data_IF_416195930093
#
_entry.id   IF_416195930093
#
_cell.length_a   1.000
_cell.length_b   1.000
_cell.length_c   1.000
_cell.angle_alpha   90.00
_cell.angle_beta   90.00
_cell.angle_gamma   90.00
#
_symmetry.space_group_name_H-M   'P 1'
#
loop_
_entity.id
_entity.type
_entity.pdbx_description
1 polymer ?
#
# COMPACT_ATOMS: atom_id res chain seq x y z
N UNK A 1 -19.62 -4.29 28.15
CA UNK A 1 -18.41 -3.63 27.43
C UNK A 1 -17.23 -4.60 27.86
N UNK A 2 -16.35 -4.91 26.98
CA UNK A 2 -14.72 -5.76 27.46
C UNK A 2 -13.75 -4.30 27.34
N UNK A 3 -13.69 -4.13 28.52
CA UNK A 3 -12.12 -3.40 28.83
C UNK A 3 -11.56 -4.18 29.35
N UNK A 4 -9.82 -3.62 28.36
CA UNK A 4 -8.95 -4.01 29.26
C UNK A 4 -7.71 -3.07 29.38
N UNK A 5 -7.06 -2.99 29.85
CA UNK A 5 -5.41 -2.01 30.24
C UNK A 5 -4.32 -3.02 29.54
N UNK A 6 -3.88 -2.90 28.62
CA UNK A 6 -2.46 -3.56 28.66
C UNK A 6 -1.16 -2.55 28.63
N UNK A 7 0.25 -2.94 28.28
CA UNK A 7 0.89 -2.53 27.51
C UNK A 7 1.68 -3.17 26.45
N UNK A 8 1.91 -2.05 26.01
CA UNK A 8 2.56 -2.25 24.38
C UNK A 8 3.63 -1.11 24.27
N UNK A 9 4.70 -1.77 24.16
CA UNK A 9 6.13 -1.03 24.28
C UNK A 9 5.96 0.36 24.93
N UNK A 10 5.92 -0.67 26.29
CA UNK A 10 6.14 0.78 28.30
C UNK A 10 4.84 1.41 27.47
N UNK A 11 4.31 1.43 26.82
CA UNK A 11 2.87 2.22 27.05
C UNK A 11 1.79 1.82 27.18
N UNK A 12 1.13 1.90 28.33
CA UNK A 12 -0.48 1.62 29.15
C UNK A 12 -1.38 2.36 28.58
N UNK A 13 -2.28 1.26 27.90
CA UNK A 13 -3.07 1.70 26.71
C UNK A 13 -4.33 0.73 27.38
N UNK A 14 -5.36 1.91 27.38
CA UNK A 14 -6.76 1.14 27.64
C UNK A 14 -7.47 0.84 26.51
N UNK A 15 -7.90 -0.41 26.37
CA UNK A 15 -8.69 -1.14 25.50
C UNK A 15 -9.96 -1.42 25.27
N UNK A 16 -10.78 -0.60 24.38
CA UNK A 16 -12.41 -1.12 24.71
C UNK A 16 -13.07 -1.28 23.84
N UNK A 17 -14.39 -2.24 24.20
CA UNK A 17 -15.16 -2.84 23.10
C UNK A 17 -13.73 -4.34 22.23
N UNK A 18 -12.94 -4.77 23.20
CA UNK A 18 -12.30 -5.63 21.83
C UNK A 18 -12.98 -6.67 21.43
N UNK A 19 -14.19 -6.84 22.06
CA UNK A 19 -15.16 -8.15 21.41
C UNK A 19 -16.05 -7.50 20.44
N UNK A 20 -16.17 -6.62 20.06
CA UNK A 20 -16.80 -5.84 19.09
C UNK A 20 -16.14 -6.34 17.58
N UNK A 21 -16.78 -7.04 17.14
CA UNK A 21 -16.95 -7.77 15.44
C UNK A 21 -16.74 -6.98 14.48
N UNK A 22 -15.94 -6.64 13.83
CA UNK A 22 -15.58 -5.94 12.69
C UNK A 22 -15.15 -6.36 11.47
N UNK A 23 -15.15 -7.75 11.43
CA UNK A 23 -15.77 -9.12 10.05
C UNK A 23 -16.67 -10.10 11.19
N UNK A 24 -17.98 -9.64 11.19
CA UNK A 24 -18.83 -10.86 12.16
C UNK A 24 -18.38 -11.84 10.93
N UNK A 25 -18.50 -11.99 9.83
CA UNK A 25 -18.48 -13.28 8.78
C UNK A 25 -17.44 -13.97 8.98
N UNK A 26 -16.13 -13.60 9.11
CA UNK A 26 -14.73 -14.29 9.11
C UNK A 26 -14.72 -14.39 10.90
N UNK A 27 -15.64 -14.02 11.71
CA UNK A 27 -15.07 -14.00 13.47
C UNK A 27 -13.65 -13.41 13.78
N UNK A 28 -13.77 -12.21 13.00
CA UNK A 28 -12.55 -11.43 13.44
C UNK A 28 -13.08 -9.82 14.37
N UNK A 29 -12.84 -10.13 15.76
CA UNK A 29 -13.07 -9.19 16.83
C UNK A 29 -12.04 -7.96 16.39
N UNK A 30 -12.44 -6.70 16.98
CA UNK A 30 -11.01 -5.89 17.04
C UNK A 30 -9.93 -5.90 18.21
N UNK A 31 -10.41 -6.86 19.30
CA UNK A 31 -9.08 -7.22 20.04
C UNK A 31 -8.09 -8.06 19.08
N UNK A 32 -8.74 -9.03 18.11
CA UNK A 32 -7.95 -9.82 17.11
C UNK A 32 -7.41 -9.11 16.24
N UNK A 33 -7.39 -7.83 15.92
CA UNK A 33 -7.29 -6.85 14.91
C UNK A 33 -5.79 -6.13 15.42
N UNK A 34 -5.72 -5.99 16.78
CA UNK A 34 -5.22 -5.21 17.64
C UNK A 34 -4.07 -6.39 17.61
N UNK A 35 -4.41 -7.68 18.30
CA UNK A 35 -2.94 -8.16 18.29
C UNK A 35 -2.63 -8.58 16.97
N UNK A 36 -3.24 -8.90 16.10
CA UNK A 36 -2.49 -8.91 14.59
C UNK A 36 -1.73 -7.94 14.24
N UNK A 37 -1.45 -6.62 14.51
CA UNK A 37 -1.01 -5.74 14.09
C UNK A 37 0.02 -5.55 15.41
N UNK A 38 0.02 -5.78 16.28
CA UNK A 38 0.88 -6.16 17.32
C UNK A 38 1.99 -7.21 17.23
N UNK A 39 1.43 -8.20 16.83
CA UNK A 39 2.10 -8.74 16.28
C UNK A 39 3.07 -9.07 14.72
N UNK A 40 2.26 -8.55 13.83
CA UNK A 40 2.90 -7.88 12.86
C UNK A 40 4.20 -7.46 12.92
N UNK A 41 3.80 -6.36 13.35
CA UNK A 41 4.26 -5.01 13.92
C UNK A 41 6.32 -5.01 13.07
N UNK A 42 7.36 -5.70 13.49
CA UNK A 42 8.13 -6.17 12.78
C UNK A 42 8.28 -5.95 10.97
N UNK A 43 7.15 -6.60 10.49
CA UNK A 43 7.39 -7.13 9.37
C UNK A 43 5.97 -5.48 8.70
N UNK A 44 5.46 -4.97 9.46
CA UNK A 44 3.94 -4.03 8.83
C UNK A 44 5.31 -2.47 9.16
N UNK A 45 5.74 -2.36 10.03
CA UNK A 45 6.61 -1.18 10.38
C UNK A 45 7.59 -0.24 9.87
N UNK A 46 8.46 -1.10 8.76
CA UNK A 46 9.64 -0.86 7.78
C UNK A 46 8.35 0.04 7.05
N UNK A 47 7.47 -0.01 6.37
CA UNK A 47 6.36 0.62 5.46
C UNK A 47 5.80 1.68 6.30
N UNK A 48 5.59 1.54 7.36
CA UNK A 48 4.83 3.05 7.56
C UNK A 48 5.57 4.11 8.72
N UNK A 49 6.73 3.26 9.16
CA UNK A 49 7.49 4.54 10.44
C UNK A 49 8.03 5.74 9.28
N UNK A 50 7.80 6.90 10.17
CA UNK A 50 8.62 8.20 9.75
C UNK A 50 7.54 8.44 8.33
N UNK A 51 6.57 8.05 8.14
CA UNK A 51 5.46 8.31 7.07
C UNK A 51 3.92 8.59 7.35
N UNK A 52 3.76 9.90 6.94
CA UNK A 52 2.70 10.08 7.01
C UNK A 52 1.50 9.14 6.66
N UNK A 53 0.64 8.96 7.34
CA UNK A 53 -0.59 8.02 6.97
C UNK A 53 -1.89 8.73 6.75
N UNK A 54 -2.45 8.20 5.53
CA UNK A 54 -4.03 8.01 5.98
C UNK A 54 -4.26 6.65 6.13
N UNK A 55 -5.70 7.34 7.15
CA UNK A 55 -5.93 6.11 7.70
C UNK A 55 -7.59 5.51 7.33
N UNK A 56 -7.71 4.14 7.44
CA UNK A 56 -9.29 3.68 7.19
C UNK A 56 -9.45 3.26 8.30
N UNK A 57 -10.98 4.10 8.77
CA UNK A 57 -11.84 3.58 10.16
C UNK A 57 -13.39 2.79 9.65
N UNK A 58 -12.97 2.20 10.08
CA UNK A 58 -14.60 1.24 10.19
C UNK A 58 -14.83 1.03 11.51
N UNK A 59 -15.52 2.10 12.57
CA UNK A 59 -16.51 2.69 13.64
C UNK A 59 -16.76 1.15 13.85
N UNK A 60 -17.97 0.49 13.39
CA UNK A 60 -19.24 -0.22 13.41
C UNK A 60 -18.84 -1.35 12.68
N UNK A 61 -17.52 -1.47 12.55
CA UNK A 61 -17.26 -2.77 11.52
C UNK A 61 -17.13 -2.58 9.78
N UNK A 62 -17.00 -3.35 9.10
CA UNK A 62 -16.39 -2.93 7.83
C UNK A 62 -17.94 -3.26 6.55
N UNK A 63 -18.67 -3.94 7.42
CA UNK A 63 -20.58 -3.99 6.88
C UNK A 63 -21.00 -2.90 7.16
N UNK A 64 -20.73 -1.84 7.91
CA UNK A 64 -21.04 -0.13 8.46
C UNK A 64 -20.27 0.31 6.92
N UNK A 65 -20.24 2.12 7.42
CA UNK A 65 -19.52 3.03 6.61
C UNK A 65 -18.39 2.76 6.86
N UNK A 66 -17.17 2.95 6.13
CA UNK A 66 -15.74 3.05 6.55
C UNK A 66 -15.50 4.17 5.59
N UNK A 67 -14.94 5.00 6.27
CA UNK A 67 -14.14 6.62 5.93
C UNK A 67 -12.74 6.67 6.26
N UNK A 68 -12.25 6.84 4.80
CA UNK A 68 -10.79 7.31 4.59
C UNK A 68 -10.68 8.62 5.12
N UNK A 69 -9.45 8.61 6.35
CA UNK A 69 -9.20 9.75 7.05
C UNK A 69 -7.53 10.32 6.94
N UNK A 70 -7.71 11.24 6.56
CA UNK A 70 -6.53 12.11 5.71
C UNK A 70 -5.26 12.61 7.30
N UNK A 71 -6.60 13.45 7.90
CA UNK A 71 -6.18 14.35 8.69
C UNK A 71 -6.70 13.60 10.02
N UNK A 72 -5.26 13.61 11.10
CA UNK A 72 -5.36 12.85 12.38
C UNK A 72 -6.41 13.33 13.48
N UNK A 73 -6.77 12.57 13.98
CA UNK A 73 -7.97 12.59 14.72
C UNK A 73 -7.73 13.82 15.81
N UNK A 74 -8.64 14.34 16.64
CA UNK A 74 -8.17 15.16 17.69
C UNK A 74 -7.94 14.18 19.17
N UNK A 75 -7.29 14.34 20.13
CA UNK A 75 -7.02 14.12 21.71
C UNK A 75 -6.10 12.57 21.37
N UNK A 76 -5.20 12.58 20.51
CA UNK A 76 -4.28 11.72 20.05
C UNK A 76 -3.44 11.76 21.64
N UNK A 77 -3.04 11.14 22.43
CA UNK A 77 -1.96 10.93 22.88
C UNK A 77 -0.59 11.55 22.31
N UNK A 78 0.29 12.40 23.31
CA UNK A 78 1.20 13.14 22.96
C UNK A 78 2.61 12.59 22.35
N UNK A 79 2.17 11.03 22.58
CA UNK A 79 3.72 10.13 22.01
C UNK A 79 3.32 9.73 20.83
N UNK A 80 2.07 9.67 20.25
CA UNK A 80 1.90 9.18 18.57
C UNK A 80 2.42 10.61 17.87
N UNK A 81 3.35 10.44 16.92
CA UNK A 81 3.48 11.59 16.83
C UNK A 81 2.56 12.29 14.97
N UNK A 82 2.33 13.34 15.22
CA UNK A 82 2.01 14.06 14.11
C UNK A 82 2.75 15.26 13.47
N UNK A 83 2.58 15.69 11.67
CA UNK A 83 2.88 16.89 11.60
C UNK A 83 1.62 17.10 10.03
N UNK A 84 2.14 18.68 10.27
CA UNK A 84 1.31 19.09 9.34
C UNK A 84 2.01 19.70 8.13
N UNK A 85 1.20 19.25 7.00
CA UNK A 85 1.64 18.86 5.49
C UNK A 85 1.02 19.74 4.74
N UNK A 86 1.55 20.40 4.34
CA UNK A 86 0.76 21.54 3.24
C UNK A 86 0.10 20.60 1.78
N UNK A 87 -1.25 20.64 1.77
CA UNK A 87 -2.22 19.79 1.40
C UNK A 87 -3.21 20.52 0.66
N UNK A 88 -3.08 20.74 -1.21
CA UNK A 88 -4.26 21.46 -2.09
C UNK A 88 -5.34 20.89 -2.15
N UNK A 89 -5.69 19.93 -1.39
CA UNK A 89 -6.93 19.24 -1.40
C UNK A 89 -7.49 19.31 0.17
N UNK A 90 -6.64 19.76 1.04
CA UNK A 90 -7.18 20.61 2.28
C UNK A 90 -7.89 21.78 2.08
N UNK A 91 -9.07 22.49 2.54
CA UNK A 91 -9.46 23.89 2.88
C UNK A 91 -8.61 24.56 3.63
N UNK A 92 -7.55 24.37 4.46
CA UNK A 92 -7.56 25.34 5.03
C UNK A 92 -5.54 25.22 4.20
N UNK A 93 -5.38 24.56 3.48
CA UNK A 93 -4.13 24.39 2.13
C UNK A 93 -2.88 23.49 3.13
N UNK A 94 -3.51 22.74 4.54
CA UNK A 94 -2.43 21.79 5.05
C UNK A 94 -3.56 20.93 5.77
N UNK A 95 -2.75 19.69 5.79
CA UNK A 95 -3.57 18.63 6.75
C UNK A 95 -2.78 18.59 7.97
N UNK A 96 -2.73 18.24 9.61
CA UNK A 96 -2.29 17.20 10.07
C UNK A 96 -2.36 15.72 10.19
N UNK A 97 -0.92 14.97 9.75
CA UNK A 97 -1.03 13.56 9.09
C UNK A 97 -0.42 12.63 10.62
N UNK A 98 -0.93 11.58 10.52
CA UNK A 98 -0.57 10.73 11.63
C UNK A 98 0.74 10.10 10.99
N UNK A 99 1.95 10.36 11.93
CA UNK A 99 3.26 9.98 11.14
C UNK A 99 3.29 7.88 11.88
N UNK A 100 3.20 7.01 11.37
CA UNK A 100 3.68 6.11 11.52
C UNK A 100 4.98 6.22 12.52
N UNK A 101 4.98 5.45 13.34
CA UNK A 101 5.95 5.29 14.50
C UNK A 101 6.23 4.00 14.86
N UNK A 102 5.46 3.57 16.09
CA UNK A 102 5.85 2.48 17.42
C UNK A 102 4.58 1.31 17.07
N UNK A 103 5.08 0.31 17.15
CA UNK A 103 3.99 -1.05 17.89
C UNK A 103 2.79 -0.41 18.15
N UNK A 104 2.92 0.32 19.74
CA UNK A 104 1.77 0.62 20.65
C UNK A 104 1.13 1.94 19.15
N UNK A 105 1.78 2.89 18.43
CA UNK A 105 0.78 3.56 18.02
C UNK A 105 -0.38 2.86 17.13
N UNK A 106 0.38 2.21 16.51
CA UNK A 106 -0.45 1.00 16.01
C UNK A 106 -1.95 0.14 16.37
N UNK A 107 -1.58 -0.25 17.73
CA UNK A 107 -2.24 -1.09 18.73
C UNK A 107 -3.68 0.41 18.86
N UNK A 108 -2.98 1.42 19.17
CA UNK A 108 -3.66 2.26 19.70
C UNK A 108 -4.57 3.05 18.91
N UNK A 109 -4.64 2.99 17.24
CA UNK A 109 -4.93 3.41 16.22
C UNK A 109 -6.50 2.26 16.00
N UNK A 110 -5.64 1.25 15.68
CA UNK A 110 -7.13 -0.08 16.14
C UNK A 110 -7.78 0.16 16.78
N UNK A 111 -7.40 0.47 18.13
CA UNK A 111 -8.57 0.52 19.08
C UNK A 111 -9.39 1.55 18.86
N UNK A 112 -9.38 2.77 18.46
CA UNK A 112 -9.73 4.07 17.67
C UNK A 112 -11.10 3.66 16.82
N UNK A 113 -10.49 2.71 16.02
CA UNK A 113 -11.58 1.38 14.54
C UNK A 113 -10.71 1.74 13.70
N UNK A 114 -9.66 2.22 13.00
CA UNK A 114 -9.09 2.15 12.50
C UNK A 114 -8.27 0.51 11.89
N UNK A 115 -8.96 0.54 10.67
CA UNK A 115 -8.52 -0.82 10.40
C UNK A 115 -7.57 -1.50 9.10
N UNK A 116 -7.10 0.21 8.40
CA UNK A 116 -6.12 -0.55 8.16
C UNK A 116 -5.18 0.94 7.27
N UNK A 117 -3.94 0.79 7.34
CA UNK A 117 -2.74 2.56 6.92
C UNK A 117 -2.60 2.08 5.60
N UNK A 118 -2.83 3.35 5.07
CA UNK A 118 -2.47 3.40 3.65
C UNK A 118 -1.15 4.64 3.97
N UNK A 119 0.21 4.52 4.08
CA UNK A 119 1.56 5.03 4.02
C UNK A 119 1.50 6.24 2.45
N UNK A 120 2.29 7.03 2.75
CA UNK A 120 3.03 7.75 1.51
C UNK A 120 3.91 7.18 1.27
N UNK A 121 4.57 7.47 -0.02
CA UNK A 121 5.32 7.06 -0.69
C UNK A 121 6.92 7.74 -0.29
N UNK A 122 7.07 8.24 0.31
CA UNK A 122 8.09 9.54 1.34
C UNK A 122 7.90 9.36 2.84
N UNK A 123 9.02 9.68 3.42
CA UNK A 123 9.69 10.04 4.71
C UNK A 123 8.91 11.52 4.72
N UNK A 124 8.48 11.46 6.22
CA UNK A 124 8.36 13.09 6.97
C UNK A 124 8.97 14.25 6.92
N UNK A 125 10.86 13.70 6.90
CA UNK A 125 11.75 14.82 6.52
C UNK A 125 11.66 14.82 5.39
N UNK A 126 11.82 13.79 4.27
CA UNK A 126 11.64 14.46 2.51
C UNK A 126 10.26 14.05 2.16
N UNK A 127 9.23 14.73 2.84
CA UNK A 127 8.00 14.48 1.93
C UNK A 127 7.53 15.29 0.12
N UNK A 128 8.65 15.64 -0.50
CA UNK A 128 8.55 16.11 -1.69
C UNK A 128 9.88 15.01 -2.42
N UNK A 129 10.63 14.26 -1.96
CA UNK A 129 11.23 13.11 -2.65
C UNK A 129 10.92 11.23 -2.36
N UNK A 130 9.97 10.97 -3.25
CA UNK A 130 9.62 9.80 -2.65
C UNK A 130 10.59 8.82 -2.52
N UNK A 131 10.73 7.59 -1.70
CA UNK A 131 11.39 6.87 -1.44
C UNK A 131 11.03 5.54 -2.20
N UNK A 132 9.62 5.40 -2.41
CA UNK A 132 9.04 4.21 -3.45
C UNK A 132 8.26 4.62 -4.78
N UNK A 133 8.62 4.34 -5.54
CA UNK A 133 7.94 4.47 -6.84
C UNK A 133 6.62 2.94 -7.20
N UNK A 134 5.40 3.44 -7.81
CA UNK A 134 4.64 2.69 -7.24
C UNK A 134 3.67 2.08 -8.13
N UNK A 135 3.52 0.94 -8.53
CA UNK A 135 2.08 0.92 -9.62
C UNK A 135 1.03 -0.22 -8.96
N UNK A 136 -0.41 0.70 -9.04
CA UNK A 136 -1.11 -0.30 -8.60
C UNK A 136 -2.18 -0.62 -9.94
N UNK A 137 -2.08 -1.84 -10.24
CA UNK A 137 -2.59 -2.88 -11.39
C UNK A 137 -4.24 -3.14 -10.86
N UNK A 138 -5.36 -2.41 -11.18
CA UNK A 138 -6.53 -2.38 -10.87
C UNK A 138 -7.34 -3.22 -12.17
N UNK A 139 -7.83 -4.56 -11.88
CA UNK A 139 -8.49 -4.75 -13.06
C UNK A 139 -10.19 -4.68 -12.69
N UNK A 140 -10.61 -4.54 -14.14
CA UNK A 140 -11.85 -4.22 -14.08
C UNK A 140 -13.14 -5.66 -14.53
N UNK A 141 -13.58 -6.27 -14.58
CA UNK A 141 -14.11 -7.50 -15.00
C UNK A 141 -13.60 -8.23 -15.65
N UNK A 142 -12.48 -8.80 -15.17
CA UNK A 142 -10.95 -9.35 -15.72
C UNK A 142 -10.80 -10.85 -14.83
N UNK A 143 -10.22 -11.56 -15.49
CA UNK A 143 -9.63 -13.05 -14.66
C UNK A 143 -8.35 -12.57 -14.32
N UNK A 144 -8.38 -12.90 -12.77
CA UNK A 144 -6.81 -12.66 -12.11
C UNK A 144 -5.62 -13.17 -12.75
N UNK A 145 -5.79 -14.39 -13.61
CA UNK A 145 -4.85 -14.40 -14.47
C UNK A 145 -4.08 -13.18 -14.97
N UNK A 146 -4.62 -12.48 -15.65
CA UNK A 146 -4.34 -11.57 -16.57
C UNK A 146 -3.75 -10.06 -15.71
N UNK A 147 -3.92 -10.42 -14.52
CA UNK A 147 -3.59 -9.50 -13.27
C UNK A 147 -2.22 -9.74 -13.43
N UNK A 148 -1.76 -11.15 -12.93
CA UNK A 148 -0.29 -11.62 -12.72
C UNK A 148 0.20 -11.68 -14.11
N UNK A 149 -0.37 -12.01 -15.51
CA UNK A 149 0.73 -11.69 -16.39
C UNK A 149 1.09 -10.26 -16.69
N UNK A 150 0.00 -8.99 -15.85
CA UNK A 150 0.18 -7.78 -16.50
C UNK A 150 1.41 -7.69 -15.01
N UNK A 151 1.11 -7.86 -13.73
CA UNK A 151 2.38 -7.89 -13.40
C UNK A 151 3.86 -8.14 -13.44
N UNK A 152 3.90 -9.06 -13.85
CA UNK A 152 4.86 -9.68 -14.53
C UNK A 152 5.69 -8.94 -16.15
N UNK A 153 5.15 -8.30 -16.57
CA UNK A 153 5.06 -7.70 -17.67
C UNK A 153 5.83 -6.83 -17.06
N UNK A 154 5.05 -5.69 -16.35
CA UNK A 154 5.57 -4.48 -15.53
C UNK A 154 7.06 -5.08 -14.83
N UNK A 155 7.15 -5.69 -14.25
CA UNK A 155 7.99 -6.34 -13.57
C UNK A 155 9.26 -6.93 -14.93
N UNK A 156 8.93 -7.00 -16.26
CA UNK A 156 9.84 -7.46 -17.20
C UNK A 156 10.65 -6.29 -17.45
N UNK A 157 9.73 -5.06 -18.15
CA UNK A 157 9.75 -3.24 -18.45
C UNK A 157 10.71 -3.11 -17.58
N UNK A 158 10.38 -3.16 -16.53
CA UNK A 158 11.41 -2.92 -15.10
C UNK A 158 12.58 -2.99 -15.14
N UNK A 159 12.75 -4.58 -15.65
CA UNK A 159 14.26 -5.19 -15.81
C UNK A 159 14.78 -5.09 -16.98
N UNK A 160 14.03 -4.62 -17.99
CA UNK A 160 14.63 -4.02 -19.13
C UNK A 160 15.87 -2.49 -18.68
N UNK A 161 15.58 -2.02 -18.17
CA UNK A 161 16.11 -0.97 -17.54
C UNK A 161 16.96 -0.79 -15.84
N UNK A 162 17.24 -1.90 -15.98
CA UNK A 162 17.61 -2.96 -14.82
C UNK A 162 17.66 -2.12 -13.32
N UNK A 163 16.29 -2.15 -13.56
CA UNK A 163 15.06 -1.34 -12.13
C UNK A 163 14.52 -3.11 -12.10
N UNK A 164 14.93 -3.35 -10.77
CA UNK A 164 14.63 -4.52 -9.60
C UNK A 164 12.93 -3.97 -9.00
N UNK A 165 12.25 -5.05 -8.76
CA UNK A 165 10.85 -4.23 -7.86
C UNK A 165 10.07 -5.46 -7.15
N UNK A 166 9.61 -5.69 -6.57
CA UNK A 166 8.57 -6.14 -5.53
C UNK A 166 7.14 -6.32 -5.69
N UNK A 167 6.66 -7.18 -5.40
CA UNK A 167 5.28 -7.18 -6.10
C UNK A 167 4.79 -7.77 -4.54
N UNK A 168 3.37 -7.48 -4.68
CA UNK A 168 2.17 -7.72 -3.41
C UNK A 168 0.76 -7.86 -4.03
N UNK A 169 -0.25 -9.10 -3.32
CA UNK A 169 -1.71 -8.63 -3.69
C UNK A 169 -1.97 -6.99 -2.91
N UNK A 170 -3.28 -6.59 -3.48
CA UNK A 170 -3.90 -5.84 -3.09
C UNK A 170 -4.49 -6.01 -1.66
N UNK A 171 -5.18 -6.80 -1.25
CA UNK A 171 -5.98 -8.08 -0.85
C UNK A 171 -7.33 -7.31 -1.10
N UNK A 172 -7.36 -6.60 -2.40
CA UNK A 172 -8.58 -6.52 -3.28
C UNK A 172 -8.20 -7.35 -4.41
N UNK A 173 -8.98 -7.11 -5.87
CA UNK A 173 -8.91 -7.59 -6.89
C UNK A 173 -7.47 -7.42 -7.40
N UNK A 174 -6.25 -6.74 -7.44
CA UNK A 174 -5.91 -5.95 -7.79
C UNK A 174 -4.40 -6.43 -7.24
N UNK A 175 -3.00 -6.14 -7.66
CA UNK A 175 -1.65 -6.13 -7.69
C UNK A 175 -1.16 -5.29 -7.26
N UNK A 176 0.04 -5.03 -6.90
CA UNK A 176 0.74 -3.77 -6.58
C UNK A 176 2.48 -4.20 -6.71
N UNK A 177 2.81 -3.30 -7.61
CA UNK A 177 4.43 -3.64 -7.92
C UNK A 177 5.20 -2.19 -7.10
N UNK A 178 6.03 -2.84 -6.52
CA UNK A 178 6.61 -1.24 -5.72
C UNK A 178 8.29 -1.74 -6.00
N UNK A 179 8.80 0.00 -6.44
CA UNK A 179 10.42 -0.18 -6.50
C UNK A 179 11.08 0.99 -5.27
N UNK A 180 11.61 0.18 -4.72
CA UNK A 180 12.45 1.24 -3.52
C UNK A 180 13.53 2.17 -4.46
N UNK A 181 13.04 3.29 -3.96
CA UNK A 181 14.34 4.19 -4.84
C UNK A 181 15.25 5.23 -3.80
N UNK A 182 16.51 5.57 -4.75
CA UNK A 182 17.12 6.66 -3.49
C UNK A 182 16.15 7.87 -3.74
N UNK A 183 15.89 8.82 -2.14
CA UNK A 183 14.74 10.30 -2.13
C UNK A 183 15.80 11.15 -2.17
N UNK A 184 16.14 11.53 -4.04
CA UNK A 184 16.55 12.60 -4.91
C UNK A 184 15.81 12.82 -5.87
N UNK A 185 14.53 11.98 -6.00
CA UNK A 185 13.69 11.93 -7.55
C UNK A 185 12.55 13.08 -7.09
N UNK A 186 11.97 13.93 -7.44
CA UNK A 186 10.87 13.98 -7.30
C UNK A 186 9.59 13.28 -7.64
N UNK A 187 8.19 13.60 -7.00
CA UNK A 187 7.20 13.09 -6.90
C UNK A 187 7.13 13.29 -8.79
N UNK A 188 7.30 14.20 -8.89
CA UNK A 188 7.08 14.82 -10.90
C UNK A 188 7.28 13.66 -12.00
N UNK A 189 9.23 14.08 -11.51
CA UNK A 189 9.75 12.57 -12.21
C UNK A 189 9.67 10.91 -11.94
N UNK A 190 9.53 10.88 -10.50
CA UNK A 190 8.92 9.85 -10.47
C UNK A 190 7.59 9.13 -11.02
N UNK A 191 6.90 9.86 -11.43
CA UNK A 191 5.37 9.99 -12.10
C UNK A 191 5.65 9.80 -13.62
N UNK A 192 6.72 10.68 -13.94
CA UNK A 192 6.99 10.41 -15.23
C UNK A 192 7.85 9.10 -15.69
N UNK A 193 9.05 8.34 -15.13
CA UNK A 193 9.56 7.48 -14.80
C UNK A 193 8.31 6.14 -14.56
N UNK A 194 7.58 6.05 -13.85
CA UNK A 194 6.11 5.01 -13.98
C UNK A 194 5.46 5.49 -15.01
N UNK A 195 4.83 6.50 -15.46
CA UNK A 195 4.38 7.05 -16.89
C UNK A 195 5.07 6.00 -18.04
N UNK A 196 6.41 5.90 -18.26
CA UNK A 196 6.94 5.44 -19.40
C UNK A 196 7.07 4.00 -19.56
N UNK A 197 7.09 3.20 -17.86
CA UNK A 197 6.41 2.14 -18.31
C UNK A 197 5.35 1.46 -18.35
N UNK A 198 4.08 2.34 -17.82
CA UNK A 198 2.79 1.82 -18.06
C UNK A 198 2.47 2.26 -19.64
N UNK A 199 2.43 3.21 -20.66
CA UNK A 199 2.66 3.23 -21.82
C UNK A 199 3.60 2.23 -22.43
N UNK A 200 5.13 1.68 -22.12
CA UNK A 200 5.13 0.48 -22.92
C UNK A 200 4.38 -0.54 -22.58
N UNK A 201 4.15 -1.09 -21.87
CA UNK A 201 3.08 -2.07 -21.05
C UNK A 201 1.91 -1.95 -22.33
N UNK A 202 1.15 -0.66 -22.02
CA UNK A 202 0.17 -0.81 -23.21
C UNK A 202 0.12 -0.67 -24.36
N UNK A 203 1.21 -0.16 -24.79
CA UNK A 203 2.00 -0.40 -26.58
C UNK A 203 2.12 -2.09 -26.68
N UNK A 204 2.29 -2.65 -25.69
CA UNK A 204 2.85 -4.02 -25.73
C UNK A 204 1.47 -4.88 -26.08
N UNK A 205 0.53 -4.39 -24.96
CA UNK A 205 -0.81 -5.23 -24.57
C UNK A 205 -1.76 -4.02 -24.64
N UNK A 206 -2.42 -3.48 -25.70
CA UNK A 206 -3.16 -2.15 -25.93
C UNK A 206 -4.79 -2.98 -25.55
N UNK A 207 -4.78 -4.07 -25.94
CA UNK A 207 -6.59 -4.66 -25.55
C UNK A 207 -6.59 -5.09 -23.93
N UNK A 208 -5.50 -5.34 -23.17
CA UNK A 208 -5.11 -5.73 -22.35
C UNK A 208 -4.94 -4.32 -21.30
N UNK A 209 -4.75 -3.35 -21.69
CA UNK A 209 -4.53 -1.65 -20.06
C UNK A 209 -5.18 -0.68 -21.20
N UNK A 210 -5.40 0.08 -20.31
CA UNK A 210 -6.40 1.38 -20.07
C UNK A 210 -5.41 2.41 -19.48
N UNK A 211 -5.69 3.98 -19.74
CA UNK A 211 -5.51 4.77 -18.82
C UNK A 211 -6.52 5.82 -18.39
N UNK A 212 -8.02 5.17 -18.85
CA UNK A 212 -9.42 5.78 -18.39
C UNK A 212 -9.36 5.46 -16.93
N UNK A 213 -9.44 6.38 -16.12
CA UNK A 213 -9.74 6.22 -14.33
C UNK A 213 -11.15 6.36 -14.43
N UNK A 214 -12.08 6.11 -15.22
CA UNK A 214 -13.42 6.12 -15.07
C UNK A 214 -13.75 4.66 -15.17
N UNK A 215 -13.87 3.63 -14.01
CA UNK A 215 -13.82 2.20 -13.77
C UNK A 215 -15.24 1.63 -14.74
N UNK A 216 -16.54 2.24 -15.59
CA UNK A 216 -17.47 1.98 -15.97
C UNK A 216 -16.95 2.04 -17.36
N UNK A 217 -15.77 2.47 -17.89
CA UNK A 217 -15.11 2.64 -19.21
C UNK A 217 -13.68 1.42 -19.12
N UNK A 218 -13.80 0.91 -18.14
CA UNK A 218 -12.91 -0.47 -18.09
C UNK A 218 -13.12 -1.43 -17.98
N UNK A 219 -14.27 -1.97 -18.53
CA UNK A 219 -14.46 -3.59 -18.09
C UNK A 219 -13.73 -4.11 -19.43
N UNK A 220 -13.01 -5.52 -19.03
CA UNK A 220 -12.40 -6.45 -19.36
C UNK A 220 -10.56 -5.71 -19.51
N UNK A 221 -10.65 -5.01 -18.54
CA UNK A 221 -9.00 -4.36 -19.21
C UNK A 221 -8.21 -4.25 -17.37
N UNK A 222 -7.41 -3.57 -17.30
CA UNK A 222 -6.65 -3.71 -15.79
C UNK A 222 -5.74 -1.96 -16.20
N UNK A 223 -6.41 -1.29 -15.06
CA UNK A 223 -5.86 0.37 -15.20
C UNK A 223 -4.68 0.01 -14.71
N UNK A 224 -3.51 0.33 -14.86
CA UNK A 224 -2.14 0.76 -14.27
C UNK A 224 -2.03 1.67 -13.77
N UNK A 225 -2.35 2.17 -12.65
CA UNK A 225 -2.73 3.10 -11.78
C UNK A 225 -1.59 3.62 -11.20
N UNK A 226 -0.86 4.74 -12.04
CA UNK A 226 0.32 5.58 -11.57
C UNK A 226 0.51 6.94 -10.93
N UNK A 227 -1.02 7.17 -10.52
CA UNK A 227 -1.89 8.26 -9.97
C UNK A 227 -0.71 8.16 -8.36
N UNK A 228 -0.75 7.13 -7.67
CA UNK A 228 0.13 6.74 -6.51
C UNK A 228 1.19 7.42 -6.36
N UNK A 229 2.20 7.93 -7.38
CA UNK A 229 3.41 8.92 -7.86
C UNK A 229 3.09 9.95 -7.59
N UNK A 230 1.93 10.23 -7.34
CA UNK A 230 1.36 12.15 -6.93
C UNK A 230 1.72 12.16 -5.56
N UNK A 231 2.22 13.51 -5.18
CA UNK A 231 2.57 13.81 -3.51
C UNK A 231 1.28 13.78 -3.29
N UNK A 232 1.36 13.35 -1.57
CA UNK A 232 -0.07 13.22 -1.28
C UNK A 232 -1.37 12.11 -1.47
N UNK A 233 -0.65 10.98 -2.67
CA UNK A 233 -1.13 10.11 -2.80
C UNK A 233 -0.99 8.56 -2.04
N UNK A 234 -1.51 7.82 -1.45
CA UNK A 234 -1.37 6.61 -0.50
C UNK A 234 -1.67 5.29 -1.11
N UNK A 235 -1.11 4.30 -0.90
CA UNK A 235 -1.19 3.14 -1.31
C UNK A 235 -0.65 2.30 0.04
N UNK A 236 -2.35 1.38 0.35
CA UNK A 236 -2.78 0.22 1.23
C UNK A 236 -1.06 -0.73 1.74
N UNK A 237 -0.98 -0.48 3.04
CA UNK A 237 0.73 -0.99 3.52
C UNK A 237 0.57 -2.82 3.23
N UNK A 238 1.56 -2.78 2.94
CA UNK A 238 1.81 -4.32 3.05
C UNK A 238 1.49 -5.25 4.63
N UNK A 239 0.99 -6.33 4.06
CA UNK A 239 0.45 -6.66 5.43
C UNK A 239 -1.14 -6.21 6.15
N UNK A 240 -1.89 -4.73 5.50
CA UNK A 240 -2.95 -4.76 5.79
C UNK A 240 -4.60 -5.53 5.61
N UNK A 241 -4.98 -5.62 6.81
CA UNK A 241 -6.15 -6.49 6.49
C UNK A 241 -7.23 -5.42 5.73
N UNK A 242 -7.86 -5.94 4.95
CA UNK A 242 -8.84 -4.92 3.89
C UNK A 242 -10.29 -5.37 4.40
N UNK A 243 -10.49 -4.22 4.09
CA UNK A 243 -12.30 -3.98 4.52
C UNK A 243 -13.36 -4.99 3.99
N UNK A 244 -13.05 -5.85 3.18
CA UNK A 244 -13.37 -6.56 1.91
C UNK A 244 -14.13 -8.10 3.19
N UNK A 245 -15.23 -8.65 2.65
CA UNK A 245 -15.61 -10.00 3.39
C UNK A 245 -14.22 -11.11 3.13
N UNK A 246 -14.24 -11.98 4.52
CA UNK A 246 -13.09 -12.56 4.27
C UNK A 246 -11.97 -11.92 4.84
N UNK A 247 -11.77 -10.59 5.27
CA UNK A 247 -10.39 -10.09 5.58
C UNK A 247 -9.54 -10.32 5.06
N UNK A 248 -9.52 -10.23 3.82
CA UNK A 248 -8.38 -10.00 2.63
C UNK A 248 -6.68 -9.63 3.17
N UNK A 249 -6.04 -9.82 3.04
CA UNK A 249 -4.35 -9.04 3.53
C UNK A 249 -4.03 -8.86 2.17
N UNK A 250 -3.54 -7.91 1.94
CA UNK A 250 -2.45 -6.85 1.19
C UNK A 250 -1.20 -7.61 1.47
N UNK A 251 -0.84 -8.99 0.68
CA UNK A 251 0.49 -9.79 1.41
C UNK A 251 1.35 -9.71 0.09
N UNK A 252 2.53 -9.64 0.67
CA UNK A 252 3.98 -9.76 0.09
C UNK A 252 4.16 -10.93 -0.70
N UNK A 253 4.21 -10.96 -1.87
CA UNK A 253 4.40 -12.46 -2.58
C UNK A 253 6.17 -12.07 -3.14
N UNK A 254 6.44 -13.57 -3.27
CA UNK A 254 7.54 -13.94 -4.24
C UNK A 254 7.23 -13.58 -5.75
N UNK A 255 8.14 -13.16 -6.53
CA UNK A 255 7.37 -13.31 -8.63
C UNK A 255 7.24 -14.41 -8.71
N UNK A 256 8.01 -15.77 -8.21
CA UNK A 256 7.66 -16.97 -8.39
C UNK A 256 6.10 -17.18 -7.88
N UNK A 257 5.70 -16.66 -7.28
CA UNK A 257 4.28 -16.65 -6.75
C UNK A 257 3.56 -16.84 -7.12
N UNK A 258 3.72 -15.27 -8.33
CA UNK A 258 2.56 -15.27 -9.69
C UNK A 258 2.72 -15.95 -10.95
N UNK A 259 3.69 -16.75 -10.88
CA UNK A 259 3.90 -17.52 -12.05
C UNK A 259 2.95 -18.74 -12.00
N UNK A 260 2.74 -18.63 -10.68
CA UNK A 260 1.73 -20.11 -10.20
C UNK A 260 0.00 -19.76 -10.12
N UNK A 261 -0.61 -20.40 -10.06
CA UNK A 261 -2.17 -20.35 -9.77
C UNK A 261 -2.12 -19.71 -8.40
N UNK A 262 -1.94 -18.36 -7.91
CA UNK A 262 -2.41 -18.07 -6.85
C UNK A 262 -3.45 -16.56 -7.09
N UNK A 263 -4.37 -16.25 -5.81
CA UNK A 263 -5.32 -15.45 -6.16
C UNK A 263 -4.95 -15.01 -5.06
N UNK A 264 -5.78 -13.45 -4.73
CA UNK A 264 -5.89 -12.79 -3.87
C UNK A 264 -6.65 -13.18 -2.60
N UNK A 265 -7.78 -13.71 -2.59
CA UNK A 265 -8.68 -14.53 -1.75
C UNK A 265 -7.62 -15.64 -0.92
N UNK A 266 -6.30 -16.42 -1.28
CA UNK A 266 -6.06 -17.38 -0.75
C UNK A 266 -5.19 -16.53 0.36
N UNK A 267 -4.94 -14.96 0.41
CA UNK A 267 -4.79 -14.30 1.83
C UNK A 267 -5.37 -13.65 2.24
N UNK A 268 -5.81 -13.71 3.72
CA UNK A 268 -6.66 -13.36 4.83
C UNK A 268 -6.09 -14.00 6.02
N UNK A 269 -6.72 -12.67 7.17
CA UNK A 269 -6.69 -12.35 8.43
C UNK A 269 -6.24 -13.96 8.88
N UNK A 270 -6.87 -14.56 8.90
CA UNK A 270 -6.53 -16.55 9.33
C UNK A 270 -5.35 -17.30 9.19
N UNK A 271 -4.83 -16.69 7.75
CA UNK A 271 -3.93 -17.52 7.52
C UNK A 271 -2.70 -16.74 7.27
N UNK A 272 -2.50 -15.63 7.02
CA UNK A 272 -1.12 -14.47 6.60
C UNK A 272 -0.06 -15.22 7.31
N UNK A 273 -0.15 -15.12 9.01
CA UNK A 273 0.60 -14.68 9.94
C UNK A 273 1.27 -16.30 10.19
N UNK A 274 0.69 -17.23 9.81
CA UNK A 274 0.97 -18.56 9.46
C UNK A 274 2.27 -18.93 8.05
N UNK A 275 1.53 -18.03 6.93
CA UNK A 275 2.55 -17.84 5.96
C UNK A 275 3.80 -17.42 6.04
N UNK A 276 3.80 -16.49 6.90
CA UNK A 276 4.68 -15.57 6.89
C UNK A 276 5.48 -16.31 8.13
N UNK A 277 5.34 -17.43 9.09
CA UNK A 277 6.01 -18.01 9.99
C UNK A 277 6.99 -18.97 9.24
N UNK A 278 5.85 -19.54 7.81
CA UNK A 278 7.13 -20.78 7.39
C UNK A 278 7.61 -19.86 6.21
N UNK A 279 7.48 -18.84 5.39
CA UNK A 279 8.01 -18.39 3.79
C UNK A 279 8.75 -17.23 4.13
N UNK A 280 8.76 -17.10 5.96
CA UNK A 280 9.52 -14.77 5.91
C UNK A 280 8.66 -14.04 4.91
N UNK A 281 9.51 -12.95 4.94
CA UNK A 281 8.81 -11.79 4.74
C UNK A 281 9.62 -11.44 2.95
N UNK A 282 8.75 -11.52 1.79
CA UNK A 282 9.28 -11.51 0.65
C UNK A 282 10.06 -9.70 0.43
N UNK A 283 9.62 -8.74 1.18
CA UNK A 283 9.76 -7.70 1.01
C UNK A 283 10.90 -7.50 2.01
N UNK A 284 11.79 -8.27 2.68
CA UNK A 284 12.70 -7.80 4.11
C UNK A 284 13.30 -7.23 3.75
N UNK A 285 14.01 -7.56 2.12
CA UNK A 285 15.53 -6.70 1.63
C UNK A 285 14.73 -5.28 0.67
N UNK A 286 13.77 -5.24 0.30
CA UNK A 286 13.29 -3.88 -0.25
C UNK A 286 14.03 -2.73 -0.07
N UNK A 287 13.97 -1.99 1.02
CA UNK A 287 14.65 -1.28 1.63
C UNK A 287 16.02 -1.04 1.37
N UNK A 288 16.74 -2.11 1.64
CA UNK A 288 18.24 -2.29 1.52
C UNK A 288 18.94 -2.32 0.26
N UNK A 289 17.55 -2.21 -0.88
CA UNK A 289 17.95 -2.31 -2.51
C UNK A 289 17.47 -0.68 -3.07
N UNK A 290 17.68 0.16 -2.34
CA UNK A 290 17.22 1.50 -3.09
C UNK A 290 18.17 1.78 -4.27
N UNK A 291 17.16 2.39 -5.26
CA UNK A 291 17.39 2.45 -6.74
C UNK A 291 17.08 3.96 -7.32
N UNK A 292 18.49 4.27 -8.68
CA UNK A 292 18.21 5.31 -9.06
C UNK A 292 17.05 5.60 -10.07
N UNK A 293 16.85 6.49 -10.37
CA UNK A 293 15.24 6.14 -11.68
C UNK A 293 16.33 6.45 -13.06
N UNK A 294 17.73 6.78 -12.76
CA UNK A 294 18.40 7.46 -14.04
C UNK A 294 18.47 7.03 -15.17
N UNK A 295 18.47 5.55 -14.69
CA UNK A 295 18.33 4.78 -16.19
C UNK A 295 17.25 5.17 -17.65
N UNK A 296 15.92 5.16 -16.80
CA UNK A 296 14.82 5.17 -17.31
C UNK A 296 14.18 6.51 -17.50
N UNK A 297 15.20 8.01 -16.63
CA UNK A 297 14.90 8.92 -17.41
C UNK A 297 15.50 9.14 -18.36
N UNK A 298 16.67 9.17 -18.33
CA UNK A 298 17.90 9.24 -19.43
C UNK A 298 17.19 8.33 -20.58
N UNK A 299 17.47 7.50 -20.92
CA UNK A 299 17.05 6.54 -21.82
C UNK A 299 16.03 6.86 -22.60
N UNK A 300 14.88 7.38 -22.00
CA UNK A 300 13.25 8.34 -22.65
C UNK A 300 14.11 9.29 -23.09
N UNK A 301 14.82 10.02 -23.07
CA UNK A 301 15.29 11.35 -23.91
C UNK A 301 16.16 10.90 -24.96
N UNK A 302 16.77 9.87 -25.29
CA UNK A 302 17.71 9.30 -26.05
C UNK A 302 17.19 8.22 -27.50
N UNK A 303 15.89 7.41 -26.40
CA UNK A 303 15.10 7.06 -27.70
C UNK A 303 14.02 8.25 -28.41
N UNK A 304 13.82 8.91 -27.88
CA UNK A 304 12.57 10.29 -28.50
C UNK A 304 14.00 10.51 -29.71
N UNK A 305 15.06 11.26 -29.48
CA UNK A 305 16.16 11.94 -30.42
C UNK A 305 16.73 11.00 -31.87
N UNK A 306 15.84 9.65 -31.69
CA UNK A 306 15.69 8.96 -32.82
C UNK A 306 15.14 8.87 -34.01
N UNK A 307 15.17 10.01 -35.16
CA UNK A 307 14.10 9.79 -36.52
C UNK A 307 13.98 8.31 -36.72
N UNK A 308 12.50 8.33 -36.77
CA UNK A 308 12.09 6.83 -37.13
C UNK A 308 12.77 6.82 -38.48
N UNK A 309 13.62 6.33 -39.35
CA UNK A 309 13.94 5.72 -40.44
C UNK A 309 12.92 4.69 -41.47
#
# INVERSE_FOLDING_TARGET
MSTRVAEVDERRILFANTETLLWPEANISKGDLIDYYVELAGVVLPFLALRPLSLLRCPDGVAGECVYQKTAPPGLPQWIPTRRVRSDQAALGYAEYVIGSERAALAYLVNLGYTSFHPWACLVDAVDRPDLMLFDLDPTEIAFREVRNAALLVRSLLAGFKIRSWVKTSGGAGVHVIVPLDPVYSFEQTLTAASTITRMARQREPSLFTFDMRRARRRGKILIDVLRNRRGATLVSPYAVREYPGAPVATPLEWSDLERSVYPEDFHFHNVRERLRQRGDPLRGLFAERQSLAPLLEGGRARRARPIA
#
